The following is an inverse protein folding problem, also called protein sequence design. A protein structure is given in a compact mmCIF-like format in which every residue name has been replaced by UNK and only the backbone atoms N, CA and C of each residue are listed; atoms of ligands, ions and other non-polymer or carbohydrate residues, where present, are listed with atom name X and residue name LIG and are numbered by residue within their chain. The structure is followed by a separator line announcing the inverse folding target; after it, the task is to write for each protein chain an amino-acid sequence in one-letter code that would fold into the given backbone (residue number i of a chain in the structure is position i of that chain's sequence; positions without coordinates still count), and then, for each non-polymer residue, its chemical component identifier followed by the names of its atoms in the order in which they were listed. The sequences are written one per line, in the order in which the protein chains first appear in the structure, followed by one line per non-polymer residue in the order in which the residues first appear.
data_IF_036910013098
#
_entry.id   IF_036910013098
#
_cell.length_a   1.000
_cell.length_b   1.000
_cell.length_c   1.000
_cell.angle_alpha   90.00
_cell.angle_beta   90.00
_cell.angle_gamma   90.00
#
_symmetry.space_group_name_H-M   'P 1'
#
loop_
_entity.id
_entity.type
_entity.pdbx_description
1 polymer ?
#
# COMPACT_ATOMS: atom_id res chain seq x y z
N UNK A 1 -6.49 -0.13 -9.42
CA UNK A 1 -6.95 0.37 -10.19
C UNK A 1 -7.56 0.57 -11.55
N UNK A 2 -7.13 -0.81 -11.93
CA UNK A 2 -7.33 -1.00 -13.81
C UNK A 2 -9.10 -0.88 -13.90
N UNK A 3 -8.74 -0.27 -14.88
CA UNK A 3 -10.22 -0.19 -15.78
C UNK A 3 -10.85 -1.55 -16.88
N UNK A 4 -11.94 -2.57 -16.89
CA UNK A 4 -11.47 -3.18 -17.59
C UNK A 4 -13.30 -3.85 -17.85
N UNK A 5 -13.25 -4.02 -19.16
CA UNK A 5 -14.67 -4.35 -19.91
C UNK A 5 -14.99 -5.96 -19.59
N UNK A 6 -15.99 -6.86 -18.94
CA UNK A 6 -16.41 -7.96 -18.80
C UNK A 6 -17.22 -8.27 -19.98
N UNK A 7 -16.73 -9.24 -20.67
CA UNK A 7 -17.41 -9.17 -22.32
C UNK A 7 -18.35 -10.87 -21.75
N UNK A 8 -20.03 -10.78 -21.62
CA UNK A 8 -20.45 -12.08 -20.99
C UNK A 8 -21.18 -12.53 -21.93
N UNK A 9 -21.46 -13.94 -22.29
CA UNK A 9 -22.02 -14.62 -22.76
C UNK A 9 -23.04 -15.44 -22.38
N UNK A 10 -24.20 -15.93 -22.35
CA UNK A 10 -25.02 -17.01 -21.40
C UNK A 10 -24.79 -16.64 -20.37
N UNK A 11 -24.76 -15.44 -19.91
CA UNK A 11 -24.55 -15.35 -18.15
C UNK A 11 -23.39 -15.48 -17.83
N UNK A 12 -22.55 -15.52 -18.31
CA UNK A 12 -21.36 -16.21 -17.69
C UNK A 12 -19.76 -15.29 -18.45
N UNK A 13 -19.15 -14.67 -17.67
CA UNK A 13 -17.57 -14.24 -18.09
C UNK A 13 -17.11 -14.75 -18.84
N UNK A 14 -16.79 -14.75 -20.14
CA UNK A 14 -15.48 -15.54 -20.94
C UNK A 14 -14.63 -14.76 -21.69
N UNK A 15 -14.58 -13.94 -21.19
CA UNK A 15 -13.35 -12.78 -21.70
C UNK A 15 -13.43 -11.43 -21.06
N UNK A 16 -12.49 -11.07 -20.10
CA UNK A 16 -11.87 -9.42 -19.84
C UNK A 16 -10.84 -8.48 -20.79
N UNK A 17 -11.66 -7.48 -20.90
CA UNK A 17 -10.61 -6.38 -22.18
C UNK A 17 -10.20 -5.24 -20.87
N UNK A 18 -9.16 -4.84 -20.66
CA UNK A 18 -8.51 -3.74 -20.40
C UNK A 18 -9.25 -2.12 -21.16
N UNK A 19 -9.86 -1.54 -20.12
CA UNK A 19 -10.21 -0.44 -21.10
C UNK A 19 -9.08 0.68 -21.01
N UNK A 20 -8.67 1.59 -21.85
CA UNK A 20 -8.15 2.89 -21.75
C UNK A 20 -8.51 4.05 -20.69
N UNK A 21 -8.28 3.24 -19.42
CA UNK A 21 -8.53 4.24 -18.44
C UNK A 21 -7.36 4.81 -17.78
N UNK A 22 -7.03 5.70 -17.12
CA UNK A 22 -5.48 6.83 -16.44
C UNK A 22 -4.54 5.84 -15.87
N UNK A 23 -5.48 4.32 -14.81
CA UNK A 23 -4.46 3.59 -14.43
C UNK A 23 -3.92 2.62 -15.10
N UNK A 24 -4.71 2.27 -16.38
CA UNK A 24 -3.67 1.31 -16.98
C UNK A 24 -3.96 0.72 -18.18
N UNK A 25 -4.35 2.18 -19.00
CA UNK A 25 -4.05 2.22 -20.52
C UNK A 25 -4.41 1.27 -21.55
N UNK A 26 -5.31 0.02 -20.95
CA UNK A 26 -5.77 -0.99 -21.71
C UNK A 26 -4.85 -1.81 -21.66
N UNK A 27 -3.86 -1.80 -20.61
CA UNK A 27 -3.07 -2.69 -19.77
C UNK A 27 -3.65 -3.72 -18.78
N UNK A 28 -3.53 -4.90 -18.73
CA UNK A 28 -3.95 -5.97 -17.94
C UNK A 28 -2.67 -6.40 -17.27
N UNK A 29 -2.78 -7.08 -16.23
CA UNK A 29 -1.88 -8.12 -15.59
C UNK A 29 -2.67 -9.39 -15.45
N UNK A 30 -2.17 -10.64 -14.81
CA UNK A 30 -2.64 -11.61 -14.98
C UNK A 30 -4.11 -11.45 -14.09
N UNK A 31 -4.18 -11.04 -13.14
CA UNK A 31 -5.01 -10.77 -12.30
C UNK A 31 -6.30 -10.30 -13.05
N UNK A 32 -6.03 -9.03 -13.68
CA UNK A 32 -7.15 -8.64 -14.06
C UNK A 32 -7.59 -9.27 -15.77
N UNK A 33 -6.74 -10.10 -16.42
CA UNK A 33 -6.82 -10.80 -17.58
C UNK A 33 -7.60 -12.05 -17.27
N UNK A 34 -7.47 -12.61 -16.06
CA UNK A 34 -7.47 -14.10 -16.16
C UNK A 34 -8.20 -14.68 -15.06
N UNK A 35 -8.22 -13.72 -13.82
CA UNK A 35 -8.84 -13.71 -12.97
C UNK A 35 -10.34 -13.87 -12.62
N UNK A 36 -10.84 -13.97 -13.44
CA UNK A 36 -12.71 -13.59 -13.63
C UNK A 36 -12.95 -15.43 -13.55
N UNK A 37 -11.92 -16.03 -13.59
CA UNK A 37 -12.80 -17.53 -13.82
C UNK A 37 -13.12 -18.10 -11.96
N UNK A 38 -12.76 -17.62 -11.04
CA UNK A 38 -13.02 -17.44 -9.85
C UNK A 38 -14.87 -17.84 -9.76
N UNK A 39 -15.37 -16.68 -10.72
CA UNK A 39 -16.85 -16.26 -10.58
C UNK A 39 -17.71 -17.74 -10.83
N UNK A 40 -17.68 -18.47 -11.37
CA UNK A 40 -17.86 -19.75 -12.34
C UNK A 40 -17.41 -20.64 -12.26
N UNK A 41 -16.17 -20.57 -10.94
CA UNK A 41 -15.81 -22.11 -10.25
C UNK A 41 -16.92 -22.81 -9.59
N UNK A 42 -17.01 -24.12 -9.94
CA UNK A 42 -17.37 -25.28 -8.95
C UNK A 42 -17.77 -25.01 -7.44
N UNK A 43 -16.62 -24.98 -6.86
CA UNK A 43 -16.64 -24.58 -5.42
C UNK A 43 -17.05 -23.30 -4.90
N UNK A 44 -17.71 -22.65 -5.66
CA UNK A 44 -18.23 -21.25 -6.09
C UNK A 44 -19.50 -21.50 -4.72
N UNK A 45 -19.51 -20.62 -3.77
CA UNK A 45 -21.18 -20.96 -3.01
C UNK A 45 -22.57 -19.82 -3.47
N UNK A 46 -23.12 -20.80 -4.22
CA UNK A 46 -24.05 -19.96 -4.90
C UNK A 46 -25.85 -19.36 -3.56
N UNK A 47 -25.28 -20.57 -2.83
CA UNK A 47 -26.77 -20.35 -1.81
C UNK A 47 -26.06 -20.25 -0.07
N UNK A 48 -26.69 -19.58 0.95
CA UNK A 48 -25.94 -19.78 1.85
C UNK A 48 -26.24 -20.98 2.88
N UNK A 49 -25.23 -21.02 3.56
CA UNK A 49 -25.26 -22.32 4.01
C UNK A 49 -24.91 -21.96 5.55
N UNK A 50 -25.93 -23.09 6.42
CA UNK A 50 -26.29 -23.29 7.86
C UNK A 50 -25.35 -24.39 8.06
N UNK A 51 -24.39 -24.48 9.53
CA UNK A 51 -23.92 -25.81 10.10
C UNK A 51 -25.09 -26.31 10.62
N UNK A 52 -24.60 -27.73 10.32
CA UNK A 52 -25.89 -28.50 10.75
C UNK A 52 -25.69 -28.70 12.04
N UNK A 53 -26.56 -29.46 12.91
CA UNK A 53 -26.61 -29.45 14.59
C UNK A 53 -26.16 -31.15 15.04
N UNK A 54 -25.81 -32.03 14.25
CA UNK A 54 -25.31 -33.21 13.87
C UNK A 54 -24.02 -33.25 13.39
N UNK A 55 -23.45 -32.51 13.08
CA UNK A 55 -21.79 -31.59 12.58
C UNK A 55 -20.89 -32.04 13.24
N UNK A 56 -19.68 -32.62 12.68
CA UNK A 56 -18.11 -32.73 13.47
C UNK A 56 -18.31 -31.63 14.92
N UNK A 57 -17.48 -31.56 15.68
CA UNK A 57 -16.94 -30.56 15.89
C UNK A 57 -15.79 -29.52 15.46
N UNK A 58 -16.22 -28.38 15.49
CA UNK A 58 -15.12 -27.21 14.97
C UNK A 58 -13.79 -27.41 14.64
N UNK A 59 -13.34 -27.69 13.40
CA UNK A 59 -11.79 -27.98 13.27
C UNK A 59 -11.45 -26.62 11.81
N UNK A 60 -10.73 -27.19 11.90
CA UNK A 60 -9.66 -26.21 11.07
C UNK A 60 -9.98 -26.07 9.40
N UNK A 61 -10.22 -27.76 8.98
CA UNK A 61 -10.59 -27.78 7.52
C UNK A 61 -11.96 -28.87 7.36
N UNK A 62 -12.04 -27.92 6.34
CA UNK A 62 -13.86 -28.27 5.70
C UNK A 62 -13.27 -28.92 4.31
N UNK A 63 -13.82 -30.45 3.95
CA UNK A 63 -13.38 -30.62 2.34
C UNK A 63 -14.41 -30.04 1.75
N UNK A 64 -14.06 -28.94 0.78
CA UNK A 64 -14.77 -28.20 0.12
C UNK A 64 -15.50 -29.51 -1.10
N UNK A 65 -15.23 -30.60 -1.43
CA UNK A 65 -15.95 -31.95 -1.97
C UNK A 65 -16.68 -32.44 -1.17
N UNK A 66 -16.96 -32.09 0.23
CA UNK A 66 -17.66 -33.20 0.81
C UNK A 66 -18.05 -32.04 2.38
N UNK A 67 -18.58 -30.58 1.73
CA UNK A 67 -18.63 -29.81 2.55
C UNK A 67 -20.42 -29.79 3.47
N UNK A 68 -21.04 -31.12 2.83
CA UNK A 68 -22.48 -31.32 3.34
C UNK A 68 -22.46 -32.32 4.16
N UNK A 69 -21.70 -32.52 4.74
CA UNK A 69 -21.16 -33.60 5.96
C UNK A 69 -21.21 -32.41 7.15
N UNK A 70 -20.81 -31.20 7.10
CA UNK A 70 -20.90 -29.94 7.95
C UNK A 70 -21.70 -29.33 7.85
N UNK A 71 -21.83 -28.90 6.44
CA UNK A 71 -23.25 -27.70 6.42
C UNK A 71 -24.10 -27.87 5.62
N UNK A 72 -25.25 -27.65 5.57
CA UNK A 72 -26.67 -27.61 4.54
C UNK A 72 -27.16 -26.82 4.00
N UNK A 73 -27.76 -26.62 2.65
CA UNK A 73 -28.13 -25.22 2.19
C UNK A 73 -29.47 -24.85 2.86
N UNK A 74 -29.75 -22.93 2.83
CA UNK A 74 -30.23 -22.89 3.58
C UNK A 74 -30.82 -21.45 2.44
N UNK A 75 -32.51 -21.25 2.50
CA UNK A 75 -32.65 -19.58 2.21
C UNK A 75 -32.18 -18.29 2.36
N UNK A 76 -31.89 -17.92 2.12
CA UNK A 76 -31.73 -16.25 2.14
C UNK A 76 -32.39 -15.68 3.39
N UNK A 77 -33.55 -16.11 3.57
CA UNK A 77 -34.36 -15.50 4.94
C UNK A 77 -34.12 -16.20 5.86
N UNK A 78 -34.13 -17.65 5.92
CA UNK A 78 -33.52 -18.91 6.82
C UNK A 78 -32.05 -17.92 7.63
N UNK A 79 -31.07 -17.84 6.53
CA UNK A 79 -29.64 -17.58 7.07
C UNK A 79 -29.91 -16.27 7.49
N UNK A 80 -30.60 -15.24 7.33
CA UNK A 80 -30.66 -13.76 8.05
C UNK A 80 -31.13 -14.01 9.08
N UNK A 81 -32.08 -14.55 8.97
CA UNK A 81 -33.01 -15.07 10.82
C UNK A 81 -31.95 -15.48 11.48
N UNK A 82 -31.57 -16.86 11.28
CA UNK A 82 -30.74 -17.46 11.90
C UNK A 82 -29.09 -16.89 12.60
N UNK A 83 -28.99 -15.90 11.84
CA UNK A 83 -27.74 -14.84 12.01
C UNK A 83 -27.76 -13.65 13.03
N UNK A 84 -29.20 -13.24 12.72
CA UNK A 84 -29.80 -11.99 13.25
C UNK A 84 -30.42 -12.62 14.81
N UNK A 85 -30.78 -14.07 14.98
CA UNK A 85 -31.28 -14.24 16.07
C UNK A 85 -29.77 -14.77 17.14
N UNK A 86 -28.51 -14.76 16.71
CA UNK A 86 -27.21 -15.36 17.06
C UNK A 86 -26.94 -14.29 17.36
N UNK A 87 -26.79 -13.25 16.76
CA UNK A 87 -26.44 -11.65 16.91
C UNK A 87 -27.27 -10.72 18.08
N UNK A 88 -28.84 -10.82 18.43
CA UNK A 88 -29.38 -10.21 19.13
C UNK A 88 -28.70 -10.48 20.19
N UNK A 89 -28.78 -8.89 21.26
CA UNK A 89 -28.63 -8.93 22.37
C UNK A 89 -27.22 -8.88 23.04
N UNK A 90 -26.03 -9.35 21.94
CA UNK A 90 -24.66 -9.21 22.08
C UNK A 90 -24.35 -8.13 22.32
N UNK A 91 -24.93 -6.90 21.97
CA UNK A 91 -23.93 -5.51 22.30
C UNK A 91 -22.37 -5.52 21.78
N UNK A 92 -22.11 -5.06 23.05
CA UNK A 92 -20.25 -5.09 22.31
C UNK A 92 -19.65 -6.32 22.07
N UNK A 93 -20.15 -7.63 22.47
CA UNK A 93 -19.49 -8.88 21.93
C UNK A 93 -19.39 -9.09 21.08
N UNK A 94 -19.75 -8.33 20.18
CA UNK A 94 -19.64 -8.03 18.05
C UNK A 94 -18.70 -6.78 18.01
N UNK A 95 -18.13 -7.63 16.80
CA UNK A 95 -17.17 -6.85 16.59
C UNK A 95 -17.22 -7.06 14.58
N UNK A 96 -16.99 -5.86 13.94
CA UNK A 96 -16.96 -5.84 12.64
C UNK A 96 -15.85 -5.80 11.95
N UNK A 97 -15.22 -6.58 10.80
CA UNK A 97 -13.68 -6.44 10.59
C UNK A 97 -14.71 -6.27 9.09
N UNK A 98 -14.24 -5.05 8.23
CA UNK A 98 -14.40 -4.72 7.02
C UNK A 98 -13.43 -4.86 6.30
N UNK A 99 -13.28 -4.76 4.95
CA UNK A 99 -12.53 -5.58 3.61
C UNK A 99 -12.52 -4.00 2.57
N UNK A 100 -11.12 -3.97 2.24
CA UNK A 100 -10.92 -3.34 0.54
C UNK A 100 -11.59 -3.89 -0.62
N UNK A 101 -11.96 -5.10 -0.51
CA UNK A 101 -12.60 -5.96 -1.66
C UNK A 101 -14.03 -5.68 -1.79
N UNK A 102 -14.36 -4.49 -1.31
CA UNK A 102 -16.22 -4.53 -1.22
C UNK A 102 -16.28 -2.59 -1.80
N UNK A 103 -17.44 -2.96 -2.50
CA UNK A 103 -17.82 -1.36 -2.93
C UNK A 103 -17.75 -0.33 -2.01
N UNK A 104 -17.74 0.96 -1.97
CA UNK A 104 -18.15 2.20 -0.91
C UNK A 104 -19.38 2.13 -0.25
N UNK A 105 -20.78 1.31 -1.04
CA UNK A 105 -21.61 1.22 -0.14
C UNK A 105 -21.67 0.16 0.63
N UNK A 106 -21.09 -1.05 0.31
CA UNK A 106 -20.91 -1.92 0.99
C UNK A 106 -19.80 -1.38 2.62
N UNK A 107 -19.36 -1.19 2.62
CA UNK A 107 -18.27 -0.23 4.10
C UNK A 107 -19.26 0.09 4.29
N UNK A 108 -19.76 1.80 4.02
CA UNK A 108 -20.94 2.21 4.15
C UNK A 108 -21.87 1.36 4.94
N UNK A 109 -22.09 0.15 4.72
CA UNK A 109 -23.62 -0.24 5.06
C UNK A 109 -23.31 -1.11 6.25
N UNK A 110 -21.78 -1.84 5.92
CA UNK A 110 -21.30 -2.45 7.21
C UNK A 110 -20.87 -1.70 8.39
N UNK A 111 -20.51 -0.63 8.58
CA UNK A 111 -20.17 0.33 9.61
C UNK A 111 -21.21 1.46 9.90
N UNK A 112 -22.41 1.48 9.49
CA UNK A 112 -23.90 1.53 9.93
C UNK A 112 -24.22 0.58 10.40
N UNK A 113 -24.34 -0.64 10.09
CA UNK A 113 -24.88 -1.96 10.70
C UNK A 113 -24.01 -2.52 12.05
N UNK A 114 -22.99 -1.77 12.28
CA UNK A 114 -22.56 -1.96 13.32
C UNK A 114 -22.32 -1.01 14.68
N UNK A 115 -22.85 0.21 14.21
CA UNK A 115 -22.75 1.26 15.06
C UNK A 115 -24.40 1.36 15.09
N UNK A 116 -25.16 1.15 14.40
CA UNK A 116 -26.61 1.18 14.99
C UNK A 116 -27.26 0.27 15.20
N UNK A 117 -26.96 -1.29 14.82
CA UNK A 117 -27.25 -2.67 14.84
C UNK A 117 -27.03 -2.94 16.64
N UNK A 118 -25.63 -2.67 16.89
CA UNK A 118 -25.25 -2.76 18.23
C UNK A 118 -24.53 -1.56 18.94
N UNK A 119 -24.99 -0.69 18.85
CA UNK A 119 -24.71 1.00 19.49
C UNK A 119 -23.21 1.33 20.19
N UNK A 120 -22.23 0.50 18.85
CA UNK A 120 -21.04 0.87 19.35
C UNK A 120 -19.99 1.09 17.99
N UNK A 121 -18.96 1.07 18.44
CA UNK A 121 -17.95 1.63 17.33
C UNK A 121 -16.84 0.61 16.87
N UNK A 122 -17.08 -0.34 17.78
CA UNK A 122 -16.05 -1.71 17.17
C UNK A 122 -16.46 -2.30 15.87
N UNK A 123 -15.44 -1.35 15.19
CA UNK A 123 -15.75 -1.91 13.40
C UNK A 123 -14.46 -1.05 12.88
N UNK A 124 -14.02 -1.70 12.07
CA UNK A 124 -12.32 -1.83 11.54
C UNK A 124 -11.84 -2.27 10.25
N UNK A 125 -11.29 -1.84 9.42
CA UNK A 125 -11.12 -2.18 8.08
C UNK A 125 -9.75 -2.98 7.70
N UNK A 126 -9.43 -3.30 6.95
CA UNK A 126 -8.27 -4.39 6.27
C UNK A 126 -7.30 -3.16 6.10
N UNK A 127 -7.29 -1.82 6.25
CA UNK A 127 -6.42 -0.34 5.89
C UNK A 127 -5.65 -0.60 7.27
N UNK A 128 -6.28 -0.33 8.13
CA UNK A 128 -5.63 -0.21 9.54
C UNK A 128 -4.12 -1.42 9.69
N UNK A 129 -3.86 -2.26 9.00
CA UNK A 129 -2.64 -3.27 8.66
C UNK A 129 -2.18 -2.58 7.75
N UNK A 130 -2.45 -2.49 6.72
CA UNK A 130 -2.00 -2.16 5.47
C UNK A 130 -1.36 -0.17 5.55
N UNK A 131 -1.95 0.88 5.72
CA UNK A 131 -1.54 1.95 5.51
C UNK A 131 -2.34 2.67 6.30
N UNK A 132 -2.96 2.37 7.14
CA UNK A 132 -3.41 3.76 8.43
C UNK A 132 -1.99 4.19 8.56
N UNK A 133 -0.63 3.99 9.34
CA UNK A 133 -0.32 4.27 9.55
C UNK A 133 0.94 5.40 8.14
N UNK A 134 0.66 5.27 7.19
CA UNK A 134 0.58 6.02 6.04
C UNK A 134 -0.15 7.30 6.06
N UNK A 135 -1.15 6.77 6.43
CA UNK A 135 -2.54 8.31 6.12
C UNK A 135 -2.29 8.81 7.07
N UNK A 136 -2.04 8.64 8.63
CA UNK A 136 -1.58 8.95 9.71
C UNK A 136 -0.61 9.97 9.43
N UNK A 137 0.00 9.53 8.71
CA UNK A 137 1.65 10.44 8.99
C UNK A 137 1.35 11.53 7.58
N UNK A 138 0.78 11.39 6.18
CA UNK A 138 0.51 11.95 5.72
C UNK A 138 -0.63 12.92 6.01
N UNK A 139 -1.94 12.72 6.29
CA UNK A 139 -2.78 13.79 7.69
C UNK A 139 -1.64 14.73 8.43
N UNK A 140 -0.74 14.01 9.44
CA UNK A 140 -0.27 14.95 9.90
C UNK A 140 0.62 16.12 9.06
N UNK A 141 1.63 15.47 8.19
CA UNK A 141 2.36 16.38 7.62
C UNK A 141 2.19 17.03 6.27
N UNK A 142 0.70 16.49 5.51
CA UNK A 142 0.75 17.26 4.75
C UNK A 142 -0.80 17.61 4.16
N UNK A 143 -1.38 17.01 5.51
CA UNK A 143 -2.90 17.41 5.41
C UNK A 143 -4.01 16.55 4.68
N UNK A 144 -3.22 15.70 3.91
CA UNK A 144 -4.20 14.45 3.23
C UNK A 144 -3.55 13.52 3.26
N UNK A 145 -4.33 12.69 3.18
CA UNK A 145 -4.31 10.96 3.95
C UNK A 145 -3.95 10.64 1.97
N UNK A 146 -3.92 10.87 1.46
CA UNK A 146 -4.26 10.08 -0.21
C UNK A 146 -2.81 10.76 -0.92
N UNK A 147 -2.47 9.86 -1.66
CA UNK A 147 -1.56 10.27 -2.85
C UNK A 147 -1.21 11.84 -3.37
N UNK A 148 -0.25 12.31 -3.42
CA UNK A 148 -0.05 13.50 -3.59
C UNK A 148 0.23 13.81 -5.15
N UNK A 149 0.48 12.92 -5.98
CA UNK A 149 0.69 12.63 -7.36
C UNK A 149 -0.01 11.32 -7.87
N UNK A 150 -0.43 11.53 -9.18
CA UNK A 150 -0.84 10.14 -10.03
C UNK A 150 0.35 9.20 -10.50
N UNK A 151 -0.01 8.35 -10.53
CA UNK A 151 1.32 7.58 -10.40
C UNK A 151 2.15 7.90 -11.79
N UNK A 152 1.19 8.07 -12.93
CA UNK A 152 1.65 8.55 -14.46
C UNK A 152 2.69 9.48 -14.08
N UNK A 153 2.86 10.43 -13.12
CA UNK A 153 3.59 11.49 -12.91
C UNK A 153 5.26 10.85 -12.60
N UNK A 154 5.33 9.67 -12.69
CA UNK A 154 7.07 9.14 -12.84
C UNK A 154 7.27 9.31 -13.82
N UNK A 155 6.53 9.87 -15.30
CA UNK A 155 6.87 10.18 -16.61
C UNK A 155 7.58 11.14 -16.80
N UNK A 156 7.31 12.46 -15.75
CA UNK A 156 8.20 13.07 -15.65
C UNK A 156 9.22 13.73 -14.84
N UNK A 157 9.11 12.40 -14.01
CA UNK A 157 10.12 12.42 -12.62
C UNK A 157 11.84 12.01 -13.03
N UNK A 158 12.86 12.49 -12.66
CA UNK A 158 14.05 12.62 -13.53
C UNK A 158 14.59 11.09 -11.73
N UNK A 159 14.22 10.89 -10.61
CA UNK A 159 14.28 10.21 -9.52
C UNK A 159 13.29 9.23 -8.86
N UNK A 160 13.45 8.41 -8.33
CA UNK A 160 12.44 7.85 -7.90
C UNK A 160 12.81 7.01 -6.63
N UNK A 161 12.11 6.52 -5.65
CA UNK A 161 12.52 5.87 -4.51
C UNK A 161 11.26 4.57 -4.68
N UNK A 162 11.37 3.66 -4.80
CA UNK A 162 10.70 2.46 -4.20
C UNK A 162 11.22 1.44 -3.34
N UNK A 163 10.32 1.80 -2.03
CA UNK A 163 10.52 1.48 -0.71
C UNK A 163 9.64 0.46 0.12
N UNK A 164 10.37 -1.02 0.24
CA UNK A 164 9.02 -1.75 1.44
C UNK A 164 7.99 -2.14 0.39
N UNK A 165 8.44 -2.43 -0.88
CA UNK A 165 7.19 -2.41 -1.96
C UNK A 165 8.01 -3.71 -3.24
N UNK A 166 7.20 -4.32 -3.58
CA UNK A 166 7.23 -5.68 -4.59
C UNK A 166 6.66 -5.34 -5.91
N UNK A 167 6.48 -3.95 -6.70
CA UNK A 167 5.53 -3.24 -7.87
C UNK A 167 5.62 -4.57 -8.88
N UNK A 168 7.15 -5.59 -9.10
CA UNK A 168 6.92 -6.49 -10.36
C UNK A 168 5.25 -7.66 -9.77
N UNK A 169 5.35 -7.95 -9.10
CA UNK A 169 4.29 -9.08 -8.08
C UNK A 169 3.32 -8.11 -7.99
N UNK A 170 3.09 -7.30 -6.88
CA UNK A 170 1.78 -6.41 -6.72
C UNK A 170 1.24 -5.55 -7.55
N UNK A 171 2.28 -4.71 -8.08
CA UNK A 171 1.48 -3.97 -9.39
C UNK A 171 2.15 -4.03 -10.67
N UNK A 172 1.81 -5.12 -11.26
CA UNK A 172 2.82 -5.21 -12.55
C UNK A 172 2.87 -4.81 -13.41
N UNK A 173 1.67 -3.50 -13.79
CA UNK A 173 1.14 -2.75 -14.46
C UNK A 173 1.91 -1.62 -14.45
N UNK A 174 1.91 -1.03 -13.04
CA UNK A 174 2.37 -0.04 -12.95
C UNK A 174 4.34 -0.65 -12.94
N UNK A 175 4.64 -1.54 -12.51
CA UNK A 175 6.20 -2.01 -12.65
C UNK A 175 6.68 -1.83 -14.38
N UNK A 176 5.39 -1.59 -15.30
CA UNK A 176 6.17 -1.58 -16.85
C UNK A 176 6.25 -0.31 -16.90
N UNK A 177 5.61 0.96 -16.34
CA UNK A 177 6.10 2.56 -16.27
C UNK A 177 7.77 2.39 -15.73
N UNK A 178 7.86 2.05 -14.50
CA UNK A 178 9.29 2.00 -13.66
C UNK A 178 10.79 1.68 -14.87
N UNK A 179 10.09 0.79 -15.47
CA UNK A 179 11.00 -0.20 -16.63
C UNK A 179 11.30 1.16 -17.64
N UNK A 180 10.38 1.79 -18.01
CA UNK A 180 9.84 2.57 -18.78
C UNK A 180 11.00 4.03 -18.78
N UNK A 181 10.78 4.37 -17.64
CA UNK A 181 11.49 5.57 -16.52
C UNK A 181 13.23 5.14 -16.29
N UNK A 182 13.05 3.74 -16.09
CA UNK A 182 14.90 3.45 -16.14
C UNK A 182 15.47 3.46 -17.87
N UNK A 183 14.44 3.45 -18.89
CA UNK A 183 15.03 3.29 -20.31
C UNK A 183 15.21 4.60 -20.48
N UNK A 184 14.84 5.60 -20.28
CA UNK A 184 14.70 7.06 -20.41
C UNK A 184 15.93 8.01 -19.79
N UNK A 185 17.07 7.37 -18.62
CA UNK A 185 17.49 7.80 -18.01
C UNK A 185 17.16 7.89 -16.53
N UNK A 186 16.22 7.96 -16.30
CA UNK A 186 15.27 7.98 -15.00
C UNK A 186 16.25 7.27 -13.88
N UNK A 187 16.67 7.62 -12.42
CA UNK A 187 17.11 7.14 -11.38
C UNK A 187 16.87 6.84 -10.70
N UNK A 188 16.48 5.04 -10.34
CA UNK A 188 15.62 4.29 -9.56
C UNK A 188 16.09 3.77 -8.56
N UNK A 189 15.94 4.17 -7.34
CA UNK A 189 16.71 3.70 -6.18
C UNK A 189 15.24 2.98 -5.40
N UNK A 190 15.66 1.44 -5.16
CA UNK A 190 14.77 0.64 -4.74
C UNK A 190 15.77 -0.15 -3.37
N UNK A 191 14.66 0.03 -2.71
CA UNK A 191 15.05 -0.31 -0.68
C UNK A 191 14.22 -1.10 -0.47
N UNK A 192 14.77 -2.71 -0.24
CA UNK A 192 14.23 -3.58 0.24
C UNK A 192 14.87 -5.00 0.70
N UNK A 193 14.99 -5.19 2.02
CA UNK A 193 15.57 -6.04 2.42
C UNK A 193 15.80 -7.33 1.76
N UNK A 194 14.83 -7.98 0.92
CA UNK A 194 14.84 -9.33 0.09
C UNK A 194 15.68 -9.02 -1.16
N UNK A 195 15.96 -7.66 -1.94
CA UNK A 195 16.23 -7.83 -2.85
C UNK A 195 15.90 -8.29 -4.05
N UNK A 196 14.31 -7.60 -4.34
CA UNK A 196 13.52 -7.95 -5.18
C UNK A 196 13.72 -7.66 -6.21
N UNK A 197 12.96 -8.35 -7.53
CA UNK A 197 13.54 -8.67 -9.01
C UNK A 197 13.55 -7.00 -9.79
N UNK A 198 13.34 -5.98 -9.46
CA UNK A 198 13.10 -4.51 -9.64
C UNK A 198 14.76 -4.07 -9.55
N UNK A 199 15.25 -4.69 -8.62
CA UNK A 199 16.59 -4.52 -8.78
C UNK A 199 17.75 -4.56 -10.08
N UNK A 200 17.22 -5.46 -11.10
CA UNK A 200 17.72 -5.16 -12.54
C UNK A 200 17.46 -3.79 -12.78
N UNK A 201 16.87 -3.96 -12.67
CA UNK A 201 16.85 -2.03 -13.04
C UNK A 201 16.84 -0.81 -12.23
N UNK A 202 17.20 -1.05 -11.12
CA UNK A 202 17.38 0.18 -10.17
C UNK A 202 19.16 0.86 -10.28
N UNK A 203 19.14 1.74 -10.06
CA UNK A 203 20.60 2.62 -9.86
C UNK A 203 20.92 2.15 -8.96
N UNK A 204 20.47 2.17 -7.56
CA UNK A 204 20.96 1.50 -6.43
C UNK A 204 19.75 0.64 -5.86
N UNK A 205 20.45 -0.53 -5.53
CA UNK A 205 19.94 -1.83 -4.40
C UNK A 205 20.17 -1.34 -3.00
N UNK A 206 19.30 -1.18 -2.27
CA UNK A 206 19.74 -0.63 -0.81
C UNK A 206 19.11 -2.20 0.08
N UNK A 207 19.58 -3.37 0.25
CA UNK A 207 19.31 -4.40 0.85
C UNK A 207 19.60 -4.45 2.64
N UNK A 208 18.95 -3.29 3.02
CA UNK A 208 18.71 -2.75 4.51
C UNK A 208 18.67 -3.80 5.24
N UNK A 209 18.92 -3.74 6.49
CA UNK A 209 18.05 -4.63 7.77
C UNK A 209 16.70 -4.39 8.32
N UNK A 210 16.03 -5.44 7.86
CA UNK A 210 14.28 -5.03 8.70
C UNK A 210 14.42 -4.54 9.94
N UNK A 211 13.67 -3.24 9.80
CA UNK A 211 13.36 -2.70 11.17
C UNK A 211 14.75 -1.08 11.35
N UNK A 212 15.49 -1.14 10.34
CA UNK A 212 16.58 0.20 10.45
C UNK A 212 15.91 1.31 9.07
N UNK A 213 14.44 1.29 8.93
CA UNK A 213 13.77 2.48 7.75
C UNK A 213 14.47 3.44 8.28
N UNK A 214 13.63 4.02 9.49
CA UNK A 214 14.15 5.17 10.29
C UNK A 214 15.57 5.55 10.25
N UNK A 215 16.46 4.79 10.93
CA UNK A 215 18.03 5.02 10.85
C UNK A 215 18.58 5.09 9.38
N UNK A 216 18.02 4.80 8.45
CA UNK A 216 18.68 4.53 6.81
C UNK A 216 17.75 6.10 6.34
N UNK A 217 16.84 6.49 6.58
CA UNK A 217 16.39 7.39 5.92
C UNK A 217 16.53 8.70 6.48
N UNK A 218 17.31 9.13 8.35
CA UNK A 218 17.65 9.88 8.17
C UNK A 218 18.78 9.50 8.42
N UNK A 219 20.02 9.01 7.74
CA UNK A 219 21.14 9.38 7.64
C UNK A 219 21.47 9.87 6.38
N UNK A 220 20.55 9.40 5.27
CA UNK A 220 20.20 9.99 4.01
C UNK A 220 20.18 11.39 3.94
N UNK A 221 18.97 11.47 4.84
CA UNK A 221 18.45 13.15 5.34
C UNK A 221 19.76 14.45 6.49
N UNK A 222 20.26 13.53 6.81
CA UNK A 222 21.55 13.87 7.02
C UNK A 222 22.47 14.82 6.08
N UNK A 223 22.81 13.32 5.10
CA UNK A 223 23.73 13.86 4.14
C UNK A 223 22.97 15.08 3.07
N UNK A 224 21.47 15.26 2.88
CA UNK A 224 21.12 16.32 2.23
C UNK A 224 21.08 17.70 3.15
N UNK A 225 21.12 17.67 4.84
CA UNK A 225 21.35 18.73 5.07
C UNK A 225 22.98 19.07 5.31
N UNK A 226 23.36 17.65 5.30
CA UNK A 226 25.49 18.08 6.09
C UNK A 226 25.56 18.68 4.74
N UNK A 227 25.42 18.33 3.05
CA UNK A 227 26.14 19.26 1.81
C UNK A 227 25.31 20.37 1.67
N UNK A 228 24.09 20.30 2.11
CA UNK A 228 22.82 22.01 1.90
C UNK A 228 22.40 21.26 0.45
N UNK A 229 21.79 20.39 0.25
CA UNK A 229 21.27 19.92 -1.28
C UNK A 229 19.80 19.87 -0.83
N UNK A 230 19.23 20.31 0.15
CA UNK A 230 18.26 20.87 0.09
C UNK A 230 17.39 21.99 -0.52
N UNK A 231 16.22 22.32 -1.16
CA UNK A 231 15.55 23.21 -1.69
C UNK A 231 14.82 23.82 -0.74
N UNK A 232 15.74 25.35 -0.33
CA UNK A 232 15.60 26.09 0.73
C UNK A 232 14.07 27.01 0.48
N UNK A 233 14.20 27.28 -0.50
CA UNK A 233 12.59 28.32 -1.03
C UNK A 233 11.36 27.16 -0.98
N UNK A 234 11.71 26.14 -1.19
CA UNK A 234 10.66 25.22 -0.81
C UNK A 234 10.39 25.52 0.83
N UNK A 235 11.29 25.19 1.25
CA UNK A 235 11.11 25.22 2.56
C UNK A 235 10.65 26.01 3.38
N UNK A 236 10.64 27.29 2.86
CA UNK A 236 10.54 28.66 3.34
C UNK A 236 9.20 29.02 3.04
N UNK A 237 8.73 28.08 1.82
CA UNK A 237 7.75 29.02 1.74
C UNK A 237 6.59 27.89 2.40
N UNK A 238 6.99 26.45 2.15
CA UNK A 238 5.68 25.51 2.65
C UNK A 238 5.96 24.77 3.79
N UNK A 239 7.02 24.62 4.17
CA UNK A 239 7.28 24.03 5.94
C UNK A 239 7.23 24.65 6.81
N UNK A 240 7.09 24.16 7.54
CA UNK A 240 7.15 24.49 9.68
C UNK A 240 8.56 23.54 10.35
N UNK A 241 8.96 24.30 10.87
CA UNK A 241 9.84 23.55 12.09
C UNK A 241 11.09 22.96 11.84
N UNK A 242 11.42 23.41 10.60
CA UNK A 242 12.98 23.20 9.49
C UNK A 242 14.46 22.65 10.17
N UNK A 243 14.23 24.01 11.40
CA UNK A 243 15.65 24.38 12.06
C UNK A 243 15.54 23.08 13.34
N UNK A 244 14.70 22.21 13.72
CA UNK A 244 13.96 21.55 14.81
C UNK A 244 14.39 20.23 13.71
N UNK A 245 13.88 20.02 12.85
CA UNK A 245 14.52 18.94 11.64
C UNK A 245 15.75 18.50 11.55
N UNK A 246 16.53 19.81 11.31
CA UNK A 246 18.06 20.37 11.37
C UNK A 246 18.76 19.37 12.21
N UNK A 247 18.38 19.95 13.30
CA UNK A 247 18.97 19.76 14.98
C UNK A 247 18.55 18.05 15.12
N UNK A 248 17.42 17.96 14.98
CA UNK A 248 17.20 16.40 14.89
C UNK A 248 18.52 15.35 14.11
N UNK A 249 18.63 15.86 13.02
CA UNK A 249 19.10 15.08 11.78
C UNK A 249 20.44 14.89 12.14
N UNK A 250 21.60 15.80 12.86
CA UNK A 250 22.96 16.03 13.59
C UNK A 250 23.01 14.46 13.39
N UNK A 251 22.36 14.05 14.41
CA UNK A 251 22.72 12.94 14.95
C UNK A 251 23.07 11.40 14.28
N UNK A 252 22.52 11.75 12.98
CA UNK A 252 22.63 10.22 12.08
C UNK A 252 23.17 10.35 11.14
N UNK A 253 24.26 10.52 11.45
CA UNK A 253 25.72 10.88 10.19
C UNK A 253 25.98 9.39 9.23
N UNK A 254 25.88 9.23 8.14
CA UNK A 254 25.69 7.70 7.22
C UNK A 254 27.39 6.62 8.10
N UNK A 255 27.80 7.28 8.71
CA UNK A 255 29.08 6.68 9.16
C UNK A 255 28.99 5.77 10.78
N UNK A 256 27.62 6.55 11.47
CA UNK A 256 26.95 5.73 12.44
C UNK A 256 25.96 4.66 11.96
N UNK A 257 25.23 5.13 11.05
CA UNK A 257 24.14 4.61 10.60
C UNK A 257 24.44 3.35 9.97
N UNK A 258 25.49 3.36 9.18
CA UNK A 258 25.94 1.79 8.41
C UNK A 258 26.37 0.46 8.93
N UNK A 259 26.08 0.32 10.19
CA UNK A 259 26.36 -0.54 11.28
C UNK A 259 24.63 -1.28 11.35
N UNK A 260 24.52 0.00 12.12
CA UNK A 260 22.70 -0.25 12.59
C UNK A 260 21.59 -0.48 11.03
N UNK A 261 21.70 0.22 10.26
CA UNK A 261 21.03 -0.25 8.64
C UNK A 261 21.35 -1.24 7.78
N UNK A 262 22.77 -1.35 7.93
CA UNK A 262 23.29 -2.42 7.02
C UNK A 262 23.70 -2.08 5.89
N UNK A 263 23.84 -0.46 5.31
CA UNK A 263 24.20 -0.31 4.13
C UNK A 263 25.34 0.76 4.38
N UNK A 264 26.41 0.57 3.07
CA UNK A 264 27.73 1.51 3.65
C UNK A 264 27.32 2.71 3.63
N UNK A 265 28.20 3.40 4.20
CA UNK A 265 28.42 5.56 3.99
C UNK A 265 27.93 5.97 2.97
N UNK A 266 28.83 5.50 1.85
CA UNK A 266 29.30 5.80 0.57
C UNK A 266 28.02 5.39 0.20
N UNK A 267 27.13 4.59 0.09
CA UNK A 267 26.01 4.09 -0.63
C UNK A 267 24.75 5.09 -0.19
N UNK A 268 24.56 5.17 1.17
CA UNK A 268 23.86 6.25 1.65
C UNK A 268 24.13 7.62 0.93
N UNK A 269 25.59 8.26 1.17
CA UNK A 269 25.75 9.56 0.03
C UNK A 269 25.59 9.41 -0.98
N UNK A 270 25.72 8.29 -1.80
CA UNK A 270 25.37 8.35 -3.25
C UNK A 270 23.99 8.80 -3.34
N UNK A 271 23.06 7.84 -2.35
CA UNK A 271 21.67 8.12 -2.67
C UNK A 271 20.88 9.44 -2.13
N UNK A 272 21.53 10.12 -1.29
CA UNK A 272 21.37 11.13 -0.75
C UNK A 272 21.49 12.01 -2.38
N UNK A 273 22.65 12.31 -2.66
CA UNK A 273 23.31 13.28 -3.77
C UNK A 273 22.43 12.76 -4.86
N UNK A 274 21.85 11.53 -5.39
CA UNK A 274 20.97 11.42 -6.51
C UNK A 274 19.90 11.60 -6.67
N UNK A 275 18.88 11.73 -5.01
CA UNK A 275 17.64 11.59 -5.01
C UNK A 275 17.73 13.27 -4.84
N UNK A 276 18.22 14.21 -3.87
CA UNK A 276 17.90 15.31 -3.87
C UNK A 276 18.56 16.03 -5.56
N UNK A 277 19.90 15.97 -5.95
CA UNK A 277 20.15 16.42 -7.50
C UNK A 277 18.90 16.16 -8.67
N UNK A 278 17.80 15.50 -8.26
CA UNK A 278 16.96 14.99 -9.31
C UNK A 278 15.69 16.96 -9.83
N UNK A 279 15.70 16.92 -10.58
CA UNK A 279 14.55 18.23 -10.77
C UNK A 279 13.09 18.03 -10.21
N UNK A 280 13.14 16.84 -10.35
CA UNK A 280 11.61 16.09 -9.65
C UNK A 280 11.88 14.88 -9.70
N UNK A 281 10.88 14.30 -8.29
CA UNK A 281 11.67 12.63 -7.26
C UNK A 281 9.78 12.50 -7.32
N UNK A 282 9.66 11.17 -7.38
CA UNK A 282 8.60 10.42 -6.42
C UNK A 282 9.39 9.73 -5.57
N UNK A 283 8.32 9.18 -4.49
CA UNK A 283 8.52 8.14 -3.58
C UNK A 283 7.13 7.41 -3.33
N UNK A 284 7.47 6.00 -4.21
CA UNK A 284 6.82 5.27 -4.16
C UNK A 284 6.78 4.09 -2.83
N UNK A 285 5.98 3.89 -1.44
CA UNK A 285 6.12 2.74 -0.86
C UNK A 285 5.09 1.80 -0.39
N UNK A 286 5.75 0.64 0.09
CA UNK A 286 4.47 -0.63 0.14
C UNK A 286 3.92 -0.80 1.84
N UNK A 287 3.92 -1.84 1.63
CA UNK A 287 3.59 -2.05 3.61
C UNK A 287 4.90 -2.78 4.15
N UNK A 288 5.89 -2.62 3.74
CA UNK A 288 6.68 -3.12 4.01
C UNK A 288 7.32 -1.96 4.99
N UNK A 289 7.15 -0.99 5.02
CA UNK A 289 7.07 0.19 5.20
C UNK A 289 6.06 0.69 6.46
N UNK A 290 5.07 0.60 6.18
CA UNK A 290 3.94 0.67 7.20
C UNK A 290 3.77 -0.35 8.20
N UNK A 291 3.73 -1.74 7.82
CA UNK A 291 3.70 -2.54 8.56
C UNK A 291 4.36 -3.08 10.01
N UNK A 292 5.30 -2.04 10.24
CA UNK A 292 5.64 -2.11 11.66
C UNK A 292 5.34 -1.31 12.86
N UNK A 293 6.25 -2.08 13.87
CA UNK A 293 5.74 -0.83 14.98
C UNK A 293 6.03 0.49 15.00
N UNK A 294 7.05 1.19 14.06
CA UNK A 294 7.35 2.30 13.74
C UNK A 294 6.97 2.85 12.21
N UNK A 295 5.82 2.65 11.88
CA UNK A 295 5.26 2.99 10.80
C UNK A 295 5.21 3.62 10.23
N UNK A 296 4.19 4.72 11.02
CA UNK A 296 4.12 5.98 11.14
C UNK A 296 5.66 6.56 11.08
N UNK A 297 6.15 6.54 11.63
CA UNK A 297 7.54 7.40 11.88
C UNK A 297 8.51 7.17 10.61
N UNK A 298 8.53 6.20 10.29
CA UNK A 298 8.86 5.06 8.42
C UNK A 298 8.21 6.31 7.16
N UNK A 299 7.02 6.20 7.79
CA UNK A 299 6.44 7.10 6.49
C UNK A 299 6.47 8.58 6.81
N UNK A 300 6.56 9.28 8.20
CA UNK A 300 7.29 10.13 8.12
C UNK A 300 8.07 10.53 7.61
N UNK A 301 9.40 9.59 8.10
CA UNK A 301 10.41 9.86 7.15
C UNK A 301 10.84 9.89 6.15
N UNK A 302 9.82 9.74 5.08
CA UNK A 302 9.45 9.57 3.47
C UNK A 302 9.43 11.18 3.07
N UNK A 303 7.95 11.29 3.93
CA UNK A 303 7.71 12.37 3.83
C UNK A 303 8.13 13.63 4.03
N UNK A 304 9.28 13.89 5.15
CA UNK A 304 9.99 14.69 5.40
C UNK A 304 11.44 14.62 4.19
N UNK A 305 11.59 13.79 3.61
CA UNK A 305 12.72 13.37 2.84
C UNK A 305 11.78 14.10 1.66
N UNK A 306 10.95 13.82 0.95
CA UNK A 306 10.55 14.95 0.24
C UNK A 306 9.90 16.07 -0.02
N UNK A 307 9.53 16.30 0.73
CA UNK A 307 9.18 17.93 1.27
C UNK A 307 10.99 18.83 1.37
N UNK A 308 11.56 18.26 1.97
CA UNK A 308 12.68 18.97 2.23
C UNK A 308 13.52 19.23 0.84
N UNK A 309 13.53 18.26 -0.19
CA UNK A 309 14.05 18.30 -1.36
C UNK A 309 12.94 18.91 -2.62
N UNK A 310 11.69 19.12 -1.73
CA UNK A 310 10.60 20.35 -2.87
C UNK A 310 10.11 18.91 -3.78
N UNK A 311 10.00 17.97 -3.22
CA UNK A 311 9.35 17.11 -4.33
C UNK A 311 7.71 16.77 -3.84
N UNK A 312 7.15 17.76 -3.44
CA UNK A 312 5.44 17.39 -3.19
C UNK A 312 5.15 18.81 -4.49
N UNK A 313 3.73 18.32 -4.83
CA UNK A 313 3.22 19.53 -5.41
C UNK A 313 3.56 20.38 -6.85
N UNK A 314 4.13 19.44 -7.56
CA UNK A 314 4.63 19.89 -8.74
C UNK A 314 4.60 18.63 -9.73
N UNK A 315 4.67 18.62 -11.32
CA UNK A 315 4.78 17.84 -11.99
C UNK A 315 6.20 16.65 -11.88
N UNK A 316 5.74 15.41 -11.79
CA UNK A 316 7.15 14.56 -11.71
C UNK A 316 7.25 14.36 -10.51
N UNK A 317 6.73 14.64 -9.18
CA UNK A 317 7.22 14.84 -8.05
C UNK A 317 5.92 14.68 -6.80
N UNK A 318 6.06 13.93 -6.21
CA UNK A 318 5.02 13.28 -5.08
C UNK A 318 5.37 12.00 -4.27
N UNK A 319 4.45 11.92 -3.15
CA UNK A 319 4.51 10.58 -2.71
C UNK A 319 3.22 10.01 -2.87
N UNK A 320 3.38 8.29 -2.64
CA UNK A 320 2.49 7.60 -3.56
C UNK A 320 2.88 6.31 -2.83
N UNK A 321 1.85 6.24 -1.37
CA UNK A 321 1.44 4.56 -0.66
C UNK A 321 1.43 3.97 -2.00
N UNK A 322 2.06 2.81 -2.73
CA UNK A 322 1.52 1.58 -3.35
C UNK A 322 0.84 0.63 -2.01
N UNK A 323 -0.85 0.96 -2.64
CA UNK A 323 -1.90 0.55 -1.75
C UNK A 323 -1.95 -1.34 -2.62
N UNK A 324 -2.36 -1.97 -1.67
CA UNK A 324 -2.83 -3.59 -2.11
C UNK A 324 -4.28 -3.74 -2.37
#
# INVERSE_FOLDING_TARGET
GCQVSLKVKDNKVVYVEGINGPANEGRLCVKGRFGFDYIHHDHRLTKPLIRRDDAPAKGLNVDPNNWQEVFREATWDEALDFAAKGLKGRGREVAGFGSAKCTNEEAYLFQKFIRQGFGHNNVDHCTRLCHASSVAALLENVGSGAVTATFNEIENADVAIVIGANPIENHPVAATYFKQFTKRGGKLIVMDPRGQALKRHATHMLQFRPGADVSMLNAIMHVIVEEELYDRQYIEAYTENWEAEKAHLADFSPEKMADICGIDAETLRAVARDFAGGKAGMIFWGMGVSQHIHGTDNSRCLISLALMTGHVGRPGAGLHPLRG
#
